data_IF_986921659059
#
_entry.id   IF_986921659059
#
_cell.length_a   1.000
_cell.length_b   1.000
_cell.length_c   1.000
_cell.angle_alpha   90.00
_cell.angle_beta   90.00
_cell.angle_gamma   90.00
#
_symmetry.space_group_name_H-M   'P 1'
#
loop_
_entity.id
_entity.type
_entity.pdbx_description
1 polymer ?
#
# COMPACT_ATOMS: atom_id res chain seq x y z
N UNK A 1 -2.09 -53.03 22.21
CA UNK A 1 -1.32 -51.80 22.18
C UNK A 1 -2.27 -50.84 21.64
N UNK A 2 -2.24 -49.98 22.14
CA UNK A 2 -3.01 -48.65 21.97
C UNK A 2 -2.10 -47.36 21.55
N UNK A 3 -2.67 -46.77 20.22
CA UNK A 3 -1.81 -46.10 20.12
C UNK A 3 -2.41 -44.85 20.84
N UNK A 4 -1.52 -43.40 21.16
CA UNK A 4 -1.91 -42.40 21.85
C UNK A 4 -2.40 -41.50 20.41
N UNK A 5 -3.27 -40.64 20.50
CA UNK A 5 -3.86 -39.53 20.04
C UNK A 5 -2.57 -38.47 20.61
N UNK A 6 -2.02 -37.76 19.66
CA UNK A 6 -1.77 -36.51 19.75
C UNK A 6 -2.64 -35.42 19.61
N UNK A 7 -3.11 -34.70 20.54
CA UNK A 7 -3.85 -33.38 20.61
C UNK A 7 -2.89 -32.49 20.53
N UNK A 8 -2.42 -31.82 19.20
CA UNK A 8 -2.03 -30.62 19.30
C UNK A 8 -2.91 -29.65 19.70
N UNK A 9 -3.56 -29.35 20.96
CA UNK A 9 -4.36 -28.05 21.12
C UNK A 9 -3.29 -27.09 21.25
N UNK A 10 -3.46 -26.06 20.24
CA UNK A 10 -3.15 -24.62 20.67
C UNK A 10 -3.56 -23.95 21.58
N UNK A 11 -2.87 -24.23 23.02
CA UNK A 11 -3.42 -23.50 23.90
C UNK A 11 -3.58 -21.60 23.28
N UNK A 12 -4.91 -21.77 22.94
CA UNK A 12 -5.47 -19.84 23.26
C UNK A 12 -5.50 -19.26 24.62
N UNK A 13 -4.05 -18.27 23.96
CA UNK A 13 -3.36 -17.96 25.58
C UNK A 13 -4.76 -17.04 26.08
N UNK A 14 -5.72 -17.15 26.68
CA UNK A 14 -6.49 -16.63 27.26
C UNK A 14 -6.54 -15.69 28.45
N UNK A 15 -6.36 -14.03 27.75
CA UNK A 15 -5.85 -13.20 28.87
C UNK A 15 -6.60 -13.20 30.53
N UNK A 16 -6.19 -13.17 31.74
CA UNK A 16 -5.90 -13.80 32.65
C UNK A 16 -7.32 -12.46 32.94
N UNK A 17 -7.65 -11.47 32.68
CA UNK A 17 -8.85 -10.81 33.10
C UNK A 17 -8.76 -9.79 31.81
N UNK A 18 -9.97 -9.50 31.59
CA UNK A 18 -10.32 -8.26 30.60
C UNK A 18 -9.87 -6.79 31.29
N UNK A 19 -9.07 -5.79 30.92
CA UNK A 19 -8.64 -4.83 31.29
C UNK A 19 -10.05 -4.20 31.58
N UNK A 20 -9.69 -2.70 33.19
CA UNK A 20 -11.20 -2.05 32.99
C UNK A 20 -11.12 -1.31 32.66
N UNK A 21 -12.63 -0.32 32.43
CA UNK A 21 -12.21 0.67 31.85
C UNK A 21 -11.41 1.91 32.09
N UNK A 22 -11.28 2.20 33.39
CA UNK A 22 -10.10 2.92 33.91
C UNK A 22 -8.71 2.48 33.19
N UNK A 23 -8.58 1.18 33.37
CA UNK A 23 -6.83 0.95 32.75
C UNK A 23 -6.82 1.09 31.09
N UNK A 24 -8.23 1.13 30.10
CA UNK A 24 -8.40 1.48 28.96
C UNK A 24 -8.38 2.61 29.09
N UNK A 25 -9.11 3.68 29.73
CA UNK A 25 -8.78 4.90 29.39
C UNK A 25 -7.13 5.75 30.02
N UNK A 26 -6.43 5.33 31.09
CA UNK A 26 -5.78 5.54 31.34
C UNK A 26 -3.78 5.06 30.39
N UNK A 27 -4.12 3.83 29.79
CA UNK A 27 -2.95 3.26 28.96
C UNK A 27 -3.46 3.14 28.13
N UNK A 28 -4.28 3.12 27.35
CA UNK A 28 -5.00 2.51 25.92
C UNK A 28 -5.26 3.47 25.03
N UNK A 29 -6.16 4.81 25.63
CA UNK A 29 -7.15 5.46 25.49
C UNK A 29 -6.09 7.29 24.94
N UNK A 30 -4.96 6.70 25.02
CA UNK A 30 -3.97 7.58 25.45
C UNK A 30 -3.45 7.87 24.01
N UNK A 31 -3.44 6.24 23.84
CA UNK A 31 -2.67 6.40 22.25
C UNK A 31 -3.71 6.18 21.14
N UNK A 32 -5.06 5.97 21.17
CA UNK A 32 -6.30 5.08 19.93
C UNK A 32 -7.23 4.86 20.66
N UNK A 33 -8.32 5.15 20.27
CA UNK A 33 -9.63 4.93 20.75
C UNK A 33 -9.86 3.49 20.33
N UNK A 34 -11.06 3.27 20.52
CA UNK A 34 -11.15 1.52 20.36
C UNK A 34 -11.33 0.92 19.46
N UNK A 35 -12.33 1.74 18.42
CA UNK A 35 -12.54 1.69 16.81
C UNK A 35 -11.24 1.86 16.48
N UNK A 36 -10.51 2.95 16.53
CA UNK A 36 -8.86 2.47 15.82
C UNK A 36 -7.97 1.48 16.49
N UNK A 37 -8.08 1.06 17.26
CA UNK A 37 -7.40 -0.25 17.58
C UNK A 37 -7.73 -1.08 17.21
N UNK A 38 -9.79 -1.50 16.64
CA UNK A 38 -9.97 -2.61 16.01
C UNK A 38 -9.90 -2.54 14.26
N UNK A 39 -9.72 -1.45 13.81
CA UNK A 39 -9.30 -1.15 12.70
C UNK A 39 -7.98 -1.95 12.71
N UNK A 40 -7.10 -1.04 13.27
CA UNK A 40 -5.44 -1.63 13.43
C UNK A 40 -5.05 -2.98 13.64
N UNK A 41 -6.09 -3.75 14.14
CA UNK A 41 -5.85 -5.10 14.46
C UNK A 41 -6.13 -5.74 13.06
N UNK A 42 -7.19 -5.37 12.26
CA UNK A 42 -7.54 -5.55 11.27
C UNK A 42 -6.52 -5.42 10.01
N UNK A 43 -6.37 -4.45 9.71
CA UNK A 43 -5.14 -4.05 8.58
C UNK A 43 -4.24 -5.52 9.40
N UNK A 44 -3.33 -5.44 10.67
CA UNK A 44 -2.10 -6.48 10.67
C UNK A 44 -2.81 -7.83 10.42
N UNK A 45 -3.53 -8.51 10.77
CA UNK A 45 -4.49 -9.69 10.58
C UNK A 45 -4.70 -9.73 9.24
N UNK A 46 -5.17 -8.94 8.32
CA UNK A 46 -6.06 -8.99 7.08
C UNK A 46 -4.91 -9.11 6.07
N UNK A 47 -3.44 -8.35 6.72
CA UNK A 47 -2.53 -8.22 5.58
C UNK A 47 -3.46 -6.89 4.77
N UNK A 48 -2.13 -7.28 3.57
CA UNK A 48 -2.83 -6.20 2.47
C UNK A 48 -3.80 -6.86 1.18
N UNK A 49 -4.77 -7.80 1.90
CA UNK A 49 -6.06 -7.91 0.90
C UNK A 49 -6.64 -6.63 -0.07
N UNK A 50 -6.98 -5.73 0.68
CA UNK A 50 -7.63 -4.64 0.06
C UNK A 50 -6.65 -3.38 0.92
N UNK A 51 -6.76 -2.17 -0.58
CA UNK A 51 -5.91 -0.73 -0.41
C UNK A 51 -6.55 -0.20 0.87
N UNK A 52 -6.01 0.60 2.31
CA UNK A 52 -6.46 1.39 2.95
C UNK A 52 -6.92 2.45 2.25
N UNK A 53 -7.84 3.00 2.43
CA UNK A 53 -8.23 4.08 2.00
C UNK A 53 -8.36 5.33 2.71
N UNK A 54 -8.17 6.34 2.60
CA UNK A 54 -7.69 7.49 3.36
C UNK A 54 -8.57 8.84 2.75
N UNK A 55 -9.15 9.32 3.54
CA UNK A 55 -9.59 10.56 3.11
C UNK A 55 -8.60 11.90 3.93
N UNK A 56 -8.45 12.99 3.32
CA UNK A 56 -7.39 13.41 4.15
C UNK A 56 -7.65 14.93 3.60
N UNK A 57 -8.68 15.38 2.92
CA UNK A 57 -9.51 16.55 2.92
C UNK A 57 -11.08 16.67 2.70
N UNK A 58 -11.69 17.03 3.25
CA UNK A 58 -12.81 17.35 3.44
C UNK A 58 -13.65 18.05 3.41
N UNK A 59 -14.53 18.64 1.99
CA UNK A 59 -15.56 19.26 2.28
C UNK A 59 -16.87 18.86 1.97
N UNK A 60 -17.97 18.79 2.27
CA UNK A 60 -19.68 18.56 2.53
C UNK A 60 -19.87 18.13 1.05
N UNK A 61 -19.68 19.27 -0.11
CA UNK A 61 -20.03 18.85 -1.44
C UNK A 61 -19.14 17.53 -1.80
N UNK A 62 -18.59 16.78 -1.31
CA UNK A 62 -17.49 15.84 -1.75
C UNK A 62 -18.15 14.50 -1.20
N UNK A 63 -18.78 14.71 -0.20
CA UNK A 63 -19.19 13.43 0.48
C UNK A 63 -19.95 12.12 -0.64
N UNK A 64 -20.42 13.05 -1.68
CA UNK A 64 -20.97 11.88 -2.29
C UNK A 64 -20.17 11.31 -3.28
N UNK A 65 -18.63 11.78 -3.66
CA UNK A 65 -18.02 11.46 -4.49
C UNK A 65 -17.11 10.38 -3.38
N UNK A 66 -16.97 10.60 -1.84
CA UNK A 66 -16.14 9.21 -1.30
C UNK A 66 -16.97 8.39 -0.91
N UNK A 67 -18.41 8.17 -1.39
CA UNK A 67 -18.92 7.29 -1.75
C UNK A 67 -19.34 6.47 -2.63
N UNK A 68 -19.34 7.18 -3.66
CA UNK A 68 -19.19 6.57 -4.93
C UNK A 68 -17.48 5.72 -4.72
N UNK A 69 -16.57 6.10 -4.44
CA UNK A 69 -15.46 5.25 -4.30
C UNK A 69 -15.10 4.72 -3.40
N UNK A 70 -15.70 4.63 -2.03
CA UNK A 70 -15.90 3.30 -1.16
C UNK A 70 -17.01 2.29 -2.02
N UNK A 71 -17.78 2.59 -2.32
CA UNK A 71 -19.03 1.39 -2.96
C UNK A 71 -18.56 0.99 -4.53
N UNK A 72 -17.78 1.62 -4.85
CA UNK A 72 -17.57 0.99 -6.74
C UNK A 72 -17.14 0.01 -6.08
N UNK A 73 -16.14 -0.97 -5.60
CA UNK A 73 -16.02 -2.15 -5.16
C UNK A 73 -16.31 -3.00 -4.52
N UNK A 74 -17.05 -3.88 -4.36
CA UNK A 74 -17.89 -5.39 -3.58
C UNK A 74 -16.51 -5.70 -2.88
N UNK A 75 -15.66 -6.08 -3.47
CA UNK A 75 -14.70 -6.62 -3.00
C UNK A 75 -14.07 -5.48 -1.74
N UNK A 76 -14.38 -4.20 -1.94
CA UNK A 76 -13.34 -3.21 -0.83
C UNK A 76 -14.72 -2.52 0.04
N UNK A 77 -16.02 -2.76 -0.80
CA UNK A 77 -17.17 -2.38 0.28
C UNK A 77 -17.39 -2.80 1.77
N UNK A 78 -17.34 -4.34 1.22
CA UNK A 78 -17.18 -5.34 2.35
C UNK A 78 -16.20 -5.01 3.30
N UNK A 79 -14.67 -4.70 3.28
CA UNK A 79 -13.65 -4.46 3.81
C UNK A 79 -13.82 -2.68 4.35
N UNK A 80 -14.90 -2.56 4.04
CA UNK A 80 -14.64 -0.45 4.16
C UNK A 80 -14.66 -0.08 5.87
N UNK A 81 -15.45 -0.72 6.68
CA UNK A 81 -15.27 -0.70 7.89
C UNK A 81 -14.20 -0.75 8.99
N UNK A 82 -13.41 -1.35 8.12
CA UNK A 82 -11.98 -1.33 8.59
C UNK A 82 -10.53 -0.34 8.10
N UNK A 83 -10.74 -0.76 6.24
CA UNK A 83 -10.51 0.16 5.31
C UNK A 83 -10.07 1.54 5.30
N UNK A 84 -11.45 1.99 5.72
CA UNK A 84 -11.42 3.30 5.52
C UNK A 84 -11.36 4.58 6.50
N UNK A 85 -10.63 5.13 6.34
CA UNK A 85 -10.08 6.25 7.29
C UNK A 85 -10.67 7.73 6.85
N UNK A 86 -11.75 7.36 7.25
CA UNK A 86 -12.61 8.74 7.21
C UNK A 86 -12.88 9.40 8.40
N UNK A 87 -11.85 10.27 9.03
CA UNK A 87 -12.63 10.89 10.27
C UNK A 87 -12.05 12.39 10.15
N UNK A 88 -12.70 13.42 10.04
CA UNK A 88 -11.83 14.76 9.70
C UNK A 88 -11.40 15.00 11.04
N UNK A 89 -11.27 14.55 12.01
CA UNK A 89 -10.82 14.92 13.30
C UNK A 89 -9.34 14.04 13.73
N UNK A 90 -9.25 13.20 12.66
CA UNK A 90 -8.16 12.68 12.71
C UNK A 90 -7.28 12.95 11.78
N UNK A 91 -7.66 12.95 10.24
CA UNK A 91 -7.14 12.60 9.44
C UNK A 91 -6.96 13.95 8.54
N UNK A 92 -7.46 14.88 8.65
CA UNK A 92 -7.26 16.44 7.25
C UNK A 92 -6.30 16.91 7.95
N UNK A 93 -5.28 16.24 6.92
CA UNK A 93 -3.92 16.97 6.59
C UNK A 93 -3.42 17.39 5.03
N UNK A 94 -4.25 17.39 4.53
CA UNK A 94 -4.24 17.61 2.99
C UNK A 94 -3.67 16.94 2.68
N UNK A 95 -2.49 17.50 1.84
CA UNK A 95 -1.35 16.64 0.61
C UNK A 95 -0.51 15.88 1.54
N UNK A 96 -0.54 16.20 2.80
CA UNK A 96 0.55 15.48 3.91
C UNK A 96 -0.15 14.58 4.43
N UNK A 97 -0.42 13.34 3.50
CA UNK A 97 -0.94 12.33 3.57
C UNK A 97 -0.02 11.04 4.89
N UNK A 98 1.04 11.14 4.76
CA UNK A 98 2.04 10.29 5.26
C UNK A 98 1.83 10.65 6.93
N UNK A 99 1.71 11.56 7.43
CA UNK A 99 1.08 12.12 8.93
C UNK A 99 0.48 11.15 9.59
N UNK A 100 -0.56 9.90 8.51
CA UNK A 100 -1.79 9.06 9.01
C UNK A 100 -0.78 8.30 9.79
N UNK A 101 0.77 7.66 9.27
CA UNK A 101 1.95 7.13 10.11
C UNK A 101 1.64 7.24 11.60
N UNK A 102 1.64 8.19 11.99
CA UNK A 102 1.75 8.71 13.55
C UNK A 102 0.63 8.30 13.91
N UNK A 103 -0.53 8.55 13.46
CA UNK A 103 -1.90 8.53 14.32
C UNK A 103 -2.13 6.68 14.02
N UNK A 104 -2.11 5.80 12.89
CA UNK A 104 -2.27 4.96 11.91
C UNK A 104 -0.96 3.92 11.33
N UNK A 105 -0.13 3.85 12.10
CA UNK A 105 1.11 3.34 11.55
C UNK A 105 0.95 1.65 10.80
N UNK A 106 0.07 1.41 11.56
CA UNK A 106 -0.76 -0.17 10.81
C UNK A 106 -1.09 -0.29 9.34
N UNK A 107 -1.48 1.22 9.02
CA UNK A 107 -1.41 1.45 7.39
C UNK A 107 -0.35 1.01 6.44
N UNK A 108 1.00 0.88 7.00
CA UNK A 108 2.08 0.29 6.10
C UNK A 108 2.41 -1.44 5.92
N UNK A 109 1.07 -1.84 6.47
CA UNK A 109 1.15 -3.46 6.82
C UNK A 109 1.87 -3.95 7.03
N UNK A 110 1.34 -5.20 7.44
CA UNK A 110 2.98 -6.32 8.12
C UNK A 110 4.27 -5.95 7.91
N UNK A 111 5.33 -6.18 8.32
CA UNK A 111 6.56 -5.86 8.01
C UNK A 111 6.86 -7.52 7.98
N UNK A 112 6.05 -8.66 7.69
CA UNK A 112 6.39 -9.99 7.36
C UNK A 112 7.07 -10.07 5.35
N UNK A 113 8.21 -10.10 5.75
CA UNK A 113 9.10 -9.63 4.56
C UNK A 113 8.93 -10.83 3.34
N UNK A 114 8.29 -10.36 2.36
CA UNK A 114 8.36 -10.84 1.10
C UNK A 114 9.88 -11.27 0.86
N UNK A 115 10.29 -13.13 1.14
CA UNK A 115 12.03 -13.08 0.47
C UNK A 115 12.49 -12.63 -0.40
N UNK A 116 12.83 -11.49 -0.57
CA UNK A 116 13.87 -10.67 -1.96
C UNK A 116 14.33 -12.20 -2.22
N UNK A 117 14.21 -12.10 -4.16
CA UNK A 117 14.99 -13.61 -4.72
C UNK A 117 14.93 -12.93 -5.67
N UNK A 118 16.50 -12.32 -6.60
CA UNK A 118 16.87 -11.99 -7.49
C UNK A 118 16.29 -12.47 -8.58
N UNK A 119 14.99 -12.04 -9.63
CA UNK A 119 15.37 -12.10 -10.81
C UNK A 119 16.79 -12.04 -11.64
N UNK A 120 16.44 -12.97 -12.81
CA UNK A 120 17.44 -12.47 -13.86
C UNK A 120 17.09 -11.32 -14.87
N UNK A 121 18.31 -10.77 -15.18
CA UNK A 121 18.00 -9.52 -16.09
C UNK A 121 17.04 -10.01 -17.22
N UNK A 122 15.68 -9.47 -17.80
CA UNK A 122 15.40 -9.81 -18.79
C UNK A 122 16.64 -8.81 -20.26
N UNK A 123 16.72 -9.34 -21.14
CA UNK A 123 17.49 -9.04 -22.51
C UNK A 123 16.68 -7.62 -22.69
N UNK A 124 17.20 -6.04 -22.78
CA UNK A 124 16.28 -5.28 -22.86
C UNK A 124 16.56 -5.48 -24.50
N UNK A 125 16.06 -5.35 -25.02
CA UNK A 125 15.73 -5.28 -26.48
C UNK A 125 15.17 -4.47 -27.73
N UNK A 126 15.15 -3.32 -26.80
CA UNK A 126 14.81 -2.09 -27.15
C UNK A 126 15.51 -0.71 -27.39
N UNK A 127 16.60 -1.26 -28.43
CA UNK A 127 17.67 -0.25 -28.49
C UNK A 127 17.30 1.15 -28.90
N UNK A 128 16.13 1.72 -29.78
CA UNK A 128 15.84 2.69 -29.98
C UNK A 128 15.36 3.57 -28.72
N UNK A 129 14.60 2.99 -27.67
CA UNK A 129 13.68 3.61 -26.49
C UNK A 129 15.10 3.57 -25.72
N UNK A 130 16.07 2.64 -25.24
CA UNK A 130 17.53 2.74 -24.69
C UNK A 130 17.77 4.04 -25.32
N UNK A 131 17.99 4.36 -26.64
CA UNK A 131 18.66 5.85 -26.49
C UNK A 131 18.17 7.08 -26.44
N UNK A 132 16.77 7.09 -26.38
CA UNK A 132 16.02 8.09 -25.97
C UNK A 132 16.03 8.33 -24.23
N UNK A 133 15.87 7.44 -23.30
CA UNK A 133 15.32 7.52 -21.98
C UNK A 133 16.11 5.83 -21.31
N UNK A 134 17.10 5.19 -21.41
CA UNK A 134 17.70 4.23 -20.90
C UNK A 134 17.15 4.44 -19.38
N UNK A 135 16.94 5.50 -18.69
CA UNK A 135 16.47 5.58 -17.25
C UNK A 135 15.27 5.34 -16.81
N UNK A 136 14.03 5.67 -18.08
CA UNK A 136 12.35 5.39 -18.15
C UNK A 136 12.69 3.93 -18.35
N UNK A 137 12.92 3.43 -19.63
CA UNK A 137 13.14 2.08 -20.12
C UNK A 137 13.70 0.86 -18.55
N UNK A 138 14.60 1.27 -17.85
CA UNK A 138 14.84 0.49 -16.67
C UNK A 138 13.86 0.56 -15.75
N UNK A 139 13.18 1.56 -15.38
CA UNK A 139 12.34 2.01 -14.44
C UNK A 139 10.78 1.07 -14.93
N UNK A 140 10.20 1.26 -16.40
CA UNK A 140 9.27 0.36 -17.09
C UNK A 140 9.67 -1.15 -17.16
N UNK A 141 10.84 -1.72 -17.65
CA UNK A 141 11.25 -2.95 -17.47
C UNK A 141 11.65 -3.57 -15.73
N UNK A 142 11.72 -2.69 -14.63
CA UNK A 142 12.00 -2.82 -13.25
C UNK A 142 10.63 -2.92 -12.65
N UNK A 143 9.74 -2.46 -13.25
CA UNK A 143 8.51 -3.04 -12.47
C UNK A 143 8.05 -3.74 -11.70
N UNK A 144 8.73 -5.00 -11.88
CA UNK A 144 8.25 -6.22 -11.52
C UNK A 144 9.07 -6.62 -10.07
N UNK A 145 10.56 -5.54 -10.23
CA UNK A 145 11.46 -5.57 -8.85
C UNK A 145 10.30 -4.57 -7.64
N UNK A 146 9.59 -4.05 -8.26
CA UNK A 146 9.07 -2.72 -7.62
C UNK A 146 7.82 -3.17 -7.10
N UNK A 147 7.33 -3.72 -7.65
CA UNK A 147 6.08 -4.42 -7.15
C UNK A 147 6.46 -5.54 -5.99
N UNK A 148 7.78 -6.43 -6.33
CA UNK A 148 8.46 -7.24 -4.54
C UNK A 148 8.98 -6.42 -3.74
N UNK A 149 8.89 -5.39 -4.09
CA UNK A 149 9.40 -4.52 -3.03
C UNK A 149 8.29 -3.74 -1.84
N UNK A 150 7.12 -3.88 -2.55
CA UNK A 150 5.87 -3.43 -2.16
C UNK A 150 5.30 -4.04 -0.93
N UNK A 151 4.83 -3.40 -0.03
CA UNK A 151 4.42 -4.68 0.79
C UNK A 151 2.94 -4.09 1.11
N UNK A 152 2.58 -2.75 1.01
CA UNK A 152 0.95 -2.59 1.16
C UNK A 152 1.01 -1.54 0.04
N UNK A 153 -0.73 -0.74 -0.25
CA UNK A 153 -1.10 0.14 -1.15
C UNK A 153 -1.96 1.02 -0.21
N UNK A 154 -2.37 1.92 -0.81
CA UNK A 154 -2.84 2.89 0.07
C UNK A 154 -3.57 3.86 -1.39
N UNK A 155 -4.95 3.95 -1.36
CA UNK A 155 -5.78 4.92 -2.01
C UNK A 155 -5.96 6.28 -0.82
N UNK A 156 -5.49 7.58 -1.65
CA UNK A 156 -5.78 8.68 -0.64
C UNK A 156 -6.58 9.64 -1.73
N UNK A 157 -7.45 10.41 -0.68
CA UNK A 157 -8.43 11.17 -1.21
C UNK A 157 -7.79 12.41 -0.48
N UNK A 158 -7.28 13.01 -1.44
CA UNK A 158 -6.94 14.29 -0.63
C UNK A 158 -7.37 15.41 -1.83
N UNK A 159 -7.32 16.75 -1.68
CA UNK A 159 -7.93 17.91 -2.17
C UNK A 159 -7.88 17.68 -3.83
N UNK A 160 -6.28 17.76 -4.40
CA UNK A 160 -5.91 17.13 -5.91
C UNK A 160 -7.35 16.01 -6.30
N UNK A 161 -7.22 15.05 -5.50
CA UNK A 161 -8.34 14.00 -5.98
C UNK A 161 -9.42 14.37 -6.14
N UNK A 162 -10.16 14.98 -5.36
CA UNK A 162 -11.34 15.53 -5.57
C UNK A 162 -11.50 16.38 -6.59
N UNK A 163 -10.72 17.43 -6.77
CA UNK A 163 -10.53 18.10 -7.95
C UNK A 163 -10.19 17.67 -9.32
N UNK A 164 -9.46 16.77 -8.99
CA UNK A 164 -9.57 15.94 -10.76
C UNK A 164 -10.49 14.50 -10.89
N UNK A 165 -11.16 14.16 -9.78
CA UNK A 165 -11.96 13.22 -9.49
C UNK A 165 -11.78 11.83 -9.78
N UNK A 166 -10.07 11.60 -9.82
CA UNK A 166 -9.57 10.48 -9.43
C UNK A 166 -8.54 10.10 -8.07
N UNK A 167 -9.34 8.91 -7.17
CA UNK A 167 -8.29 8.95 -5.91
C UNK A 167 -6.96 8.45 -6.38
N UNK A 168 -6.01 8.71 -5.64
CA UNK A 168 -4.35 8.81 -5.92
C UNK A 168 -4.18 7.21 -5.18
N UNK A 169 -3.69 5.96 -6.46
CA UNK A 169 -3.33 5.11 -5.37
C UNK A 169 -1.39 5.03 -5.31
N UNK A 170 -1.36 4.46 -3.95
CA UNK A 170 0.50 4.73 -3.71
C UNK A 170 0.83 3.29 -3.47
N UNK A 171 2.08 2.81 -4.03
CA UNK A 171 2.42 1.54 -2.91
C UNK A 171 3.49 2.12 -2.73
N UNK A 172 3.64 1.15 -1.16
CA UNK A 172 4.65 1.61 -0.46
C UNK A 172 5.69 0.48 -0.10
N UNK A 173 7.04 0.81 0.56
CA UNK A 173 7.57 -0.52 1.11
C UNK A 173 7.54 -0.48 2.64
N UNK A 174 7.95 -1.36 3.18
CA UNK A 174 8.08 -1.49 4.67
C UNK A 174 8.70 -0.62 5.18
N UNK A 175 9.31 0.69 4.73
CA UNK A 175 9.53 1.47 5.58
C UNK A 175 9.22 2.77 5.46
N UNK A 176 7.85 2.85 4.70
CA UNK A 176 6.59 3.73 4.53
C UNK A 176 7.22 4.64 3.10
N UNK A 177 8.55 4.44 2.60
CA UNK A 177 8.49 5.05 1.30
C UNK A 177 7.91 4.71 -0.03
N UNK A 178 7.61 5.70 -0.95
CA UNK A 178 6.62 5.49 -1.52
C UNK A 178 7.64 5.20 -2.76
N UNK A 179 6.92 4.05 -3.14
CA UNK A 179 7.38 2.90 -4.70
C UNK A 179 7.07 3.56 -5.62
N UNK A 180 5.48 3.74 -5.65
CA UNK A 180 5.06 4.61 -6.81
C UNK A 180 3.92 4.89 -6.95
N UNK A 181 3.24 6.07 -7.35
CA UNK A 181 1.68 6.50 -7.30
C UNK A 181 0.93 6.84 -8.53
N UNK A 182 -0.24 6.69 -9.02
CA UNK A 182 -0.72 6.73 -9.99
C UNK A 182 -2.37 7.36 -9.16
N UNK A 183 -3.13 8.24 -10.17
CA UNK A 183 -4.53 8.56 -10.15
C UNK A 183 -5.36 7.42 -10.71
N UNK A 184 -6.51 6.83 -10.10
CA UNK A 184 -7.27 5.82 -10.47
C UNK A 184 -8.78 6.15 -10.09
N UNK A 185 -9.78 5.80 -11.24
CA UNK A 185 -10.93 5.53 -10.80
C UNK A 185 -11.61 4.78 -10.36
N UNK A 186 -12.96 4.99 -9.98
CA UNK A 186 -13.75 4.23 -9.25
C UNK A 186 -13.79 2.77 -9.92
N UNK A 187 -13.82 2.52 -10.87
CA UNK A 187 -13.81 1.09 -11.76
C UNK A 187 -12.64 0.61 -11.34
N UNK A 188 -11.58 1.18 -11.61
CA UNK A 188 -9.68 0.41 -11.15
C UNK A 188 -9.51 -0.19 -10.16
N UNK A 189 -10.52 0.47 -9.06
CA UNK A 189 -10.40 -0.02 -7.48
C UNK A 189 -10.09 -1.47 -7.60
N UNK A 190 -11.17 -2.39 -8.24
CA UNK A 190 -11.53 -3.55 -8.11
C UNK A 190 -10.30 -4.49 -9.13
N UNK A 191 -9.99 -3.66 -10.25
CA UNK A 191 -9.05 -4.57 -11.03
C UNK A 191 -7.69 -4.59 -10.04
N UNK A 192 -6.92 -3.23 -9.54
CA UNK A 192 -6.13 -3.02 -8.35
C UNK A 192 -5.85 -4.36 -6.97
N UNK A 193 -7.20 -4.38 -6.75
CA UNK A 193 -7.54 -5.22 -5.98
C UNK A 193 -7.06 -6.88 -5.94
N UNK A 194 -7.96 -6.94 -7.31
CA UNK A 194 -8.06 -8.31 -7.71
C UNK A 194 -6.46 -8.93 -8.65
N UNK A 195 -5.40 -7.56 -8.93
CA UNK A 195 -3.94 -8.18 -9.33
C UNK A 195 -3.14 -8.05 -8.63
N UNK A 196 -3.53 -7.14 -7.04
CA UNK A 196 -2.82 -7.46 -5.65
C UNK A 196 -2.71 -8.91 -5.29
N UNK A 197 -4.20 -9.75 -5.16
CA UNK A 197 -4.32 -10.90 -4.84
C UNK A 197 -3.59 -11.78 -5.45
N UNK A 198 -3.46 -11.70 -6.99
CA UNK A 198 -3.07 -12.81 -8.16
C UNK A 198 -1.51 -12.46 -7.88
N UNK A 199 -1.07 -11.81 -7.42
CA UNK A 199 0.70 -11.27 -7.29
C UNK A 199 1.29 -10.74 -8.76
N UNK A 200 -0.09 -10.16 -9.69
CA UNK A 200 -0.07 -9.36 -10.99
C UNK A 200 0.77 -8.31 -11.02
N UNK A 201 1.47 -7.84 -11.51
CA UNK A 201 1.26 -6.28 -11.64
C UNK A 201 0.68 -5.94 -13.08
N UNK A 202 -0.38 -4.78 -12.62
CA UNK A 202 -1.19 -4.24 -13.39
C UNK A 202 -0.43 -3.30 -14.55
N UNK A 203 0.04 -4.18 -15.31
CA UNK A 203 1.51 -3.54 -16.38
C UNK A 203 0.50 -2.47 -17.10
N UNK A 204 -0.55 -2.65 -17.16
CA UNK A 204 -1.28 -1.13 -18.24
C UNK A 204 -1.59 0.26 -17.05
N UNK A 205 -0.92 0.22 -15.96
CA UNK A 205 -0.47 1.31 -14.94
C UNK A 205 0.58 1.98 -14.77
N UNK A 206 1.74 0.57 -15.31
CA UNK A 206 3.26 0.94 -15.35
C UNK A 206 3.55 1.05 -16.56
N UNK A 207 3.02 1.74 -17.46
CA UNK A 207 3.43 1.80 -18.74
C UNK A 207 3.91 3.65 -18.60
N UNK A 208 4.28 4.23 -19.41
CA UNK A 208 5.30 5.17 -19.43
C UNK A 208 3.72 6.71 -19.49
N UNK A 209 4.49 7.40 -18.90
CA UNK A 209 3.54 8.79 -18.27
C UNK A 209 2.08 8.14 -17.42
N UNK A 210 1.57 7.12 -17.26
CA UNK A 210 0.62 6.83 -16.28
C UNK A 210 0.89 6.55 -14.65
N UNK A 211 2.14 6.82 -14.24
CA UNK A 211 2.29 6.92 -12.62
C UNK A 211 3.74 7.21 -12.62
N UNK A 212 3.90 7.77 -10.80
CA UNK A 212 5.00 8.23 -11.44
C UNK A 212 6.22 7.28 -9.60
N UNK A 213 7.25 6.88 -10.50
CA UNK A 213 8.07 6.09 -9.09
C UNK A 213 8.21 7.19 -8.27
N UNK A 214 8.46 7.12 -7.01
CA UNK A 214 9.37 7.44 -5.91
C UNK A 214 10.55 7.76 -6.11
N UNK A 215 10.85 9.14 -5.64
CA UNK A 215 12.53 9.79 -6.24
C UNK A 215 13.46 8.67 -5.47
N UNK A 216 13.09 8.08 -4.30
CA UNK A 216 14.04 7.02 -3.68
C UNK A 216 14.17 5.86 -4.62
N UNK A 217 13.55 5.51 -5.34
CA UNK A 217 13.35 3.99 -6.15
C UNK A 217 13.38 4.38 -7.49
N UNK A 218 13.63 5.29 -8.03
CA UNK A 218 14.02 5.88 -9.26
C UNK A 218 15.73 5.25 -9.34
N UNK A 219 16.23 4.88 -10.94
CA UNK A 219 17.19 4.19 -10.91
C UNK A 219 18.67 4.92 -10.26
N UNK A 220 18.03 6.50 -10.58
CA UNK A 220 19.02 7.82 -9.71
C UNK A 220 19.17 7.80 -8.13
N UNK A 221 18.10 6.65 -7.73
CA UNK A 221 17.71 7.11 -6.52
C UNK A 221 18.59 6.02 -5.50
N UNK A 222 18.66 6.53 -4.05
CA UNK A 222 19.45 5.62 -3.04
C UNK A 222 18.99 4.37 -2.87
N UNK A 223 17.54 4.41 -2.85
CA UNK A 223 17.18 2.39 -2.90
C UNK A 223 17.03 1.88 -4.25
N UNK A 224 16.54 2.83 -5.42
CA UNK A 224 16.66 2.66 -6.92
C UNK A 224 18.50 1.61 -7.22
N UNK A 225 19.13 2.61 -6.80
CA UNK A 225 20.81 1.51 -7.10
C UNK A 225 20.76 0.60 -6.10
N UNK A 226 20.40 0.56 -4.83
CA UNK A 226 20.22 -1.06 -4.40
C UNK A 226 19.58 -2.14 -5.15
N UNK A 227 18.59 -1.53 -5.72
CA UNK A 227 17.02 -2.54 -5.98
C UNK A 227 17.80 -2.86 -7.52
N UNK A 228 18.33 -1.99 -8.61
CA UNK A 228 18.35 -2.45 -9.85
C UNK A 228 19.78 -2.61 -10.00
N UNK A 229 20.83 -2.84 -8.88
CA UNK A 229 22.12 -3.00 -8.74
C UNK A 229 23.27 -2.49 -10.42
N UNK A 230 22.94 -1.62 -11.38
CA UNK A 230 23.39 -1.28 -12.57
C UNK A 230 24.79 -0.72 -12.05
N UNK A 231 25.53 -1.41 -12.73
CA UNK A 231 27.08 -0.68 -12.85
C UNK A 231 26.94 0.39 -13.61
N UNK A 232 27.91 1.31 -14.22
CA UNK A 232 28.58 1.95 -15.58
C UNK A 232 28.37 1.13 -16.74
N UNK A 233 28.83 0.08 -16.54
CA UNK A 233 29.31 -0.91 -17.87
C UNK A 233 27.57 -1.25 -18.47
N UNK A 234 26.81 -1.27 -17.23
CA UNK A 234 25.47 -1.78 -17.63
C UNK A 234 24.97 -0.62 -18.40
N UNK A 235 25.08 1.30 -18.37
CA UNK A 235 24.58 1.83 -18.82
C UNK A 235 25.11 2.09 -19.93
N UNK A 236 26.10 1.51 -20.48
CA UNK A 236 26.41 2.05 -21.68
C UNK A 236 26.25 0.82 -22.38
N UNK A 237 25.91 1.60 -24.01
CA UNK A 237 25.10 1.29 -25.21
C UNK A 237 25.05 -0.76 -25.17
N UNK A 238 23.98 -1.11 -25.12
CA UNK A 238 23.96 -2.52 -25.45
C UNK A 238 24.62 -3.08 -26.74
#
# INVERSE_FOLDING_TARGET
>A
MKSPANGTGQLRRTLPRMPTVEETNLVLLLWRSDELRKKAWQMLESGTAVPVFLRTYYDPEEDEKMEEWVSASEEFENQAWWASLNDATLFNFGSDWQHVYEIMPAVAGPVSGAGYKRYPSSEINEPDLWREDPYGLIEVEGADLLRIATVAYILVADQTAFEIGYVRLVYVDGRRNVIWGTPVDAQTITDVIMDWDQLNLPLEFWEEGKGTIGERYRVTGDLGRELYQLSEADMTDP
#
